data_IF_365919317595
#
_entry.id   IF_365919317595
#
_cell.length_a   1.000
_cell.length_b   1.000
_cell.length_c   1.000
_cell.angle_alpha   90.00
_cell.angle_beta   90.00
_cell.angle_gamma   90.00
#
_symmetry.space_group_name_H-M   'P 1'
#
loop_
_entity.id
_entity.type
_entity.pdbx_description
1 polymer ?
#
# COMPACT_ATOMS: atom_id res chain seq x y z
N UNK A 1 -1.52 -7.55 -21.23
CA UNK A 1 -0.74 -8.07 -20.60
C UNK A 1 -0.63 -9.27 -20.59
N UNK A 2 0.66 -10.27 -20.70
CA UNK A 2 0.54 -11.93 -20.58
C UNK A 2 0.53 -12.33 -19.82
N UNK A 3 0.48 -11.69 -18.45
CA UNK A 3 0.88 -12.89 -17.32
C UNK A 3 0.76 -11.72 -15.78
N UNK A 4 1.14 -12.08 -14.90
CA UNK A 4 1.25 -11.52 -14.10
C UNK A 4 2.65 -10.37 -13.45
N UNK A 5 2.28 -9.02 -13.55
CA UNK A 5 3.31 -8.20 -13.05
C UNK A 5 3.43 -7.52 -11.70
N UNK A 6 4.12 -8.15 -10.65
CA UNK A 6 4.51 -7.48 -9.41
C UNK A 6 5.58 -6.79 -9.30
N UNK A 7 4.94 -5.63 -8.53
CA UNK A 7 5.62 -4.23 -8.17
C UNK A 7 6.56 -4.28 -6.58
N UNK A 8 7.01 -3.98 -5.88
CA UNK A 8 7.33 -3.63 -4.42
C UNK A 8 8.10 -2.20 -4.36
N UNK A 9 7.48 -1.59 -3.12
CA UNK A 9 8.43 -0.63 -2.43
C UNK A 9 9.82 -0.83 -2.76
N UNK A 10 10.83 -0.33 -2.60
CA UNK A 10 12.17 -0.22 -1.95
C UNK A 10 11.76 0.07 -0.08
N UNK A 11 11.77 -0.72 0.06
CA UNK A 11 11.69 -0.76 2.29
C UNK A 11 12.28 0.42 2.53
N UNK A 12 11.94 1.16 3.37
CA UNK A 12 12.00 2.71 4.11
C UNK A 12 12.01 2.47 5.16
N UNK A 13 12.59 3.70 6.27
CA UNK A 13 12.24 4.13 7.73
C UNK A 13 10.79 3.66 8.11
N UNK A 14 9.87 3.92 7.57
CA UNK A 14 8.01 3.96 7.73
C UNK A 14 7.93 2.19 7.00
N UNK A 15 8.58 1.86 6.58
CA UNK A 15 8.36 0.14 6.47
C UNK A 15 7.88 -0.80 7.74
N UNK A 16 6.76 -1.26 7.93
CA UNK A 16 6.23 -2.39 9.12
C UNK A 16 6.55 -3.77 8.72
N UNK A 17 7.06 -3.63 7.71
CA UNK A 17 6.98 -5.58 7.44
C UNK A 17 8.09 -5.54 6.85
N UNK A 18 8.25 -6.99 6.49
CA UNK A 18 9.29 -7.54 5.76
C UNK A 18 8.63 -7.73 4.04
N UNK A 19 8.59 -6.33 3.11
CA UNK A 19 8.22 -6.10 1.79
C UNK A 19 8.56 -7.45 0.60
N UNK A 20 10.05 -7.93 1.16
CA UNK A 20 10.23 -9.04 0.26
C UNK A 20 9.38 -10.21 0.55
N UNK A 21 9.51 -10.77 1.90
CA UNK A 21 8.73 -11.40 2.05
C UNK A 21 7.14 -11.74 1.45
N UNK A 22 6.74 -10.61 2.12
CA UNK A 22 5.17 -10.74 1.40
C UNK A 22 4.51 -10.31 0.16
N UNK A 23 6.30 -9.51 -1.19
CA UNK A 23 5.99 -9.52 -2.54
C UNK A 23 6.28 -11.48 -3.05
N UNK A 24 7.37 -11.77 -2.32
CA UNK A 24 7.47 -13.47 -2.82
C UNK A 24 6.38 -14.45 -2.67
N UNK A 25 5.68 -14.57 -1.62
CA UNK A 25 4.51 -15.02 -0.69
C UNK A 25 3.31 -14.65 -2.23
N UNK A 26 3.06 -13.34 -2.28
CA UNK A 26 2.20 -12.80 -2.96
C UNK A 26 2.24 -13.22 -4.29
N UNK A 27 3.81 -13.29 -5.32
CA UNK A 27 4.31 -13.32 -6.52
C UNK A 27 3.79 -14.97 -6.67
N UNK A 28 4.50 -15.99 -5.16
CA UNK A 28 3.85 -17.74 -5.35
C UNK A 28 2.48 -17.82 -5.29
N UNK A 29 1.61 -17.07 -4.44
CA UNK A 29 0.10 -17.12 -4.59
C UNK A 29 -0.38 -17.07 -6.19
N UNK A 30 0.15 -15.44 -6.60
CA UNK A 30 -0.85 -15.00 -8.11
C UNK A 30 -0.53 -15.77 -8.80
N UNK A 31 0.95 -16.35 -8.96
CA UNK A 31 1.42 -17.42 -10.21
C UNK A 31 0.44 -18.31 -10.59
N UNK A 32 -0.15 -18.84 -9.64
CA UNK A 32 -0.86 -20.04 -9.85
C UNK A 32 -2.29 -19.93 -10.83
N UNK A 33 -2.72 -18.57 -10.47
CA UNK A 33 -4.03 -18.29 -10.96
C UNK A 33 -4.15 -17.74 -12.30
N UNK A 34 -2.98 -17.41 -13.46
CA UNK A 34 -2.33 -16.74 -14.51
C UNK A 34 -3.35 -15.95 -14.96
N UNK A 35 -3.94 -15.08 -14.16
CA UNK A 35 -4.08 -13.76 -14.16
C UNK A 35 -3.33 -12.69 -15.01
N UNK A 36 -3.83 -11.88 -16.23
CA UNK A 36 -3.02 -11.12 -16.35
C UNK A 36 -3.27 -9.28 -15.49
N UNK A 37 -2.89 -9.45 -14.57
CA UNK A 37 -2.89 -8.44 -13.50
C UNK A 37 -1.33 -7.92 -13.33
N UNK A 38 -1.60 -6.53 -12.84
CA UNK A 38 0.23 -5.54 -11.92
C UNK A 38 -0.40 -5.87 -10.95
N UNK A 39 0.31 -5.76 -10.03
CA UNK A 39 0.22 -5.79 -8.38
C UNK A 39 1.14 -5.26 -7.80
N UNK A 40 0.79 -4.66 -6.93
CA UNK A 40 1.80 -3.31 -5.75
C UNK A 40 1.83 -4.38 -4.47
N UNK A 41 2.96 -4.12 -3.81
CA UNK A 41 3.20 -4.60 -2.61
C UNK A 41 4.36 -3.10 -1.86
N UNK A 42 3.37 -2.64 -1.46
CA UNK A 42 3.42 -1.46 -0.88
C UNK A 42 3.94 -1.51 0.98
N UNK A 43 5.05 -1.31 1.65
CA UNK A 43 5.63 -1.61 2.73
C UNK A 43 5.14 -0.66 4.11
N UNK A 44 4.10 0.43 3.70
CA UNK A 44 3.62 1.70 4.38
C UNK A 44 2.20 2.14 3.51
N UNK A 45 1.55 2.67 4.64
CA UNK A 45 -0.26 3.11 4.71
C UNK A 45 -0.12 4.44 3.90
N UNK A 46 1.34 5.11 4.51
CA UNK A 46 0.91 6.95 4.42
C UNK A 46 1.29 7.16 3.04
N UNK A 47 2.27 6.39 1.96
CA UNK A 47 2.28 6.46 0.57
C UNK A 47 2.22 5.63 -0.14
N UNK A 48 1.78 4.11 0.22
CA UNK A 48 2.08 2.86 -0.44
C UNK A 48 0.44 2.93 -1.31
N UNK A 49 -0.65 3.37 -0.63
CA UNK A 49 -2.50 3.75 -1.96
C UNK A 49 -1.75 4.56 -2.89
N UNK A 50 -1.10 5.54 -2.78
CA UNK A 50 -0.48 6.59 -3.92
C UNK A 50 0.20 6.04 -5.01
N UNK A 51 0.98 5.46 -3.95
CA UNK A 51 2.32 4.77 -5.16
C UNK A 51 1.80 3.23 -5.87
N UNK A 52 0.68 2.69 -5.10
CA UNK A 52 0.29 1.77 -6.10
C UNK A 52 -1.05 2.18 -6.91
N UNK A 53 -1.53 3.27 -7.27
CA UNK A 53 -2.66 3.84 -8.22
C UNK A 53 -2.46 3.42 -9.74
N UNK A 54 -1.29 2.84 -10.16
CA UNK A 54 -0.69 2.56 -11.41
C UNK A 54 -0.98 0.58 -11.73
N UNK A 55 -1.27 0.23 -10.36
CA UNK A 55 -1.43 -1.23 -10.49
C UNK A 55 -2.96 -0.94 -10.16
N UNK A 56 -3.36 -2.43 -11.08
CA UNK A 56 -5.05 -2.77 -10.79
C UNK A 56 -5.15 -2.81 -9.57
N UNK A 57 -4.04 -3.83 -8.61
CA UNK A 57 -4.54 -4.59 -7.41
C UNK A 57 -3.04 -4.01 -6.51
N UNK A 58 -3.34 -4.05 -4.90
CA UNK A 58 -2.25 -4.28 -4.63
C UNK A 58 -2.16 -3.79 -2.97
N UNK A 59 -1.44 -4.05 -1.84
CA UNK A 59 -1.22 -3.88 -0.48
C UNK A 59 -0.47 -3.40 -0.25
N UNK A 60 -0.68 -2.27 0.66
CA UNK A 60 -0.26 -0.82 1.53
C UNK A 60 -0.46 -1.75 3.85
N UNK A 61 0.94 -1.97 3.62
CA UNK A 61 0.96 -2.24 4.88
C UNK A 61 0.76 -1.42 6.06
N UNK A 62 0.26 -1.34 6.80
CA UNK A 62 0.12 -0.35 8.09
C UNK A 62 -0.38 -0.76 9.48
N UNK A 63 0.81 -0.68 10.72
CA UNK A 63 -0.08 -1.04 11.83
C UNK A 63 -0.71 -1.94 12.09
N UNK A 64 0.11 -3.33 11.41
CA UNK A 64 -0.06 -4.59 11.56
C UNK A 64 -1.24 -5.18 10.46
N UNK A 65 -1.64 -4.29 9.79
CA UNK A 65 -2.92 -4.42 8.99
C UNK A 65 -2.17 -3.81 7.38
N UNK A 66 -2.91 -5.29 6.88
CA UNK A 66 -2.88 -5.20 5.21
C UNK A 66 -4.10 -4.13 4.60
N UNK A 67 -4.05 -3.24 4.08
CA UNK A 67 -4.64 -1.97 3.32
C UNK A 67 -4.82 -2.95 1.81
N UNK A 68 -5.83 -3.46 1.43
CA UNK A 68 -5.93 -4.11 0.12
C UNK A 68 -6.11 -2.60 -1.15
N UNK A 69 -5.57 -2.35 -1.91
CA UNK A 69 -5.75 -1.24 -2.77
C UNK A 69 -6.31 -1.74 -4.06
N UNK A 70 -7.34 -1.03 -4.80
CA UNK A 70 -7.17 -1.27 -6.07
C UNK A 70 -7.35 0.01 -6.99
N UNK A 71 -6.55 0.45 -8.03
CA UNK A 71 -6.20 1.86 -8.68
C UNK A 71 -6.37 2.79 -7.39
N UNK A 72 -5.57 2.41 -6.34
CA UNK A 72 -5.15 3.02 -5.20
C UNK A 72 -6.26 3.96 -4.15
N UNK A 73 -7.23 3.17 -4.86
CA UNK A 73 -8.54 2.91 -4.10
C UNK A 73 -8.25 2.18 -2.91
N UNK A 74 -8.10 2.33 -1.13
CA UNK A 74 -8.53 1.77 -0.35
C UNK A 74 -10.02 0.72 -0.39
N UNK A 75 -10.10 -0.87 -0.50
CA UNK A 75 -11.53 -1.47 -0.95
C UNK A 75 -11.56 -2.39 0.20
N UNK A 76 -10.94 -2.35 1.40
CA UNK A 76 -10.38 -3.69 2.32
C UNK A 76 -9.45 -3.55 3.21
N UNK A 77 -9.51 -3.70 4.57
CA UNK A 77 -8.67 -3.39 5.66
C UNK A 77 -8.63 -5.32 6.07
N UNK A 78 -7.79 -5.46 6.25
CA UNK A 78 -7.48 -7.01 7.04
C UNK A 78 -6.42 -7.04 7.47
N UNK A 79 -6.24 -8.28 8.94
CA UNK A 79 -5.02 -7.91 9.78
C UNK A 79 -4.29 -8.72 8.83
N UNK A 80 -2.51 -8.46 9.29
CA UNK A 80 -1.20 -8.45 8.84
C UNK A 80 -1.06 -10.31 8.07
N UNK A 81 -1.68 -11.06 9.27
CA UNK A 81 -1.62 -12.59 8.69
C UNK A 81 -2.83 -12.80 7.56
N UNK A 82 -3.55 -12.03 7.01
CA UNK A 82 -4.52 -12.39 6.08
C UNK A 82 -4.32 -11.44 4.81
N UNK A 83 -3.29 -10.71 4.59
CA UNK A 83 -3.19 -9.69 3.30
C UNK A 83 -2.61 -10.74 2.47
N UNK A 84 -2.04 -11.57 2.32
CA UNK A 84 -1.70 -12.07 0.53
C UNK A 84 -3.23 -13.23 0.51
N UNK A 85 -3.65 -13.82 1.56
CA UNK A 85 -5.01 -14.59 0.60
C UNK A 85 -6.08 -13.53 0.36
N UNK A 86 -6.27 -12.02 0.90
CA UNK A 86 -7.35 -11.71 0.59
C UNK A 86 -6.62 -10.46 -0.59
N UNK A 87 -5.32 -10.59 -1.12
CA UNK A 87 -5.15 -10.33 -2.32
C UNK A 87 -5.52 -11.34 -3.51
N UNK A 88 -5.22 -12.50 -3.54
CA UNK A 88 -5.60 -13.65 -3.54
C UNK A 88 -6.54 -13.57 -4.42
N UNK A 89 -8.24 -13.60 -3.45
CA UNK A 89 -9.31 -13.44 -3.65
C UNK A 89 -9.58 -12.09 -3.94
N UNK A 90 -9.24 -10.82 -4.01
CA UNK A 90 -9.43 -9.95 -4.82
C UNK A 90 -8.93 -10.28 -6.32
N UNK A 91 -8.04 -10.57 -5.93
CA UNK A 91 -7.38 -10.76 -7.68
C UNK A 91 -8.32 -12.00 -8.52
N UNK A 92 -9.05 -12.92 -7.88
CA UNK A 92 -10.09 -13.78 -8.61
C UNK A 92 -11.13 -13.01 -9.23
N UNK A 93 -11.76 -12.40 -7.84
CA UNK A 93 -13.23 -11.24 -7.91
C UNK A 93 -12.49 -10.16 -9.26
N UNK A 94 -11.35 -9.80 -8.86
CA UNK A 94 -11.26 -8.78 -10.51
C UNK A 94 -10.96 -9.52 -12.07
N UNK A 95 -10.64 -10.56 -11.99
CA UNK A 95 -10.74 -11.68 -13.03
C UNK A 95 -12.15 -11.51 -13.57
N UNK A 96 -13.66 -12.21 -12.34
CA UNK A 96 -14.92 -12.42 -12.72
C UNK A 96 -15.65 -11.10 -12.80
N UNK A 97 -15.48 -9.94 -12.06
CA UNK A 97 -16.24 -9.16 -12.11
C UNK A 97 -15.58 -7.53 -13.05
N UNK A 98 -14.62 -7.74 -13.17
CA UNK A 98 -13.81 -6.53 -13.58
C UNK A 98 -13.60 -5.60 -12.04
N UNK A 99 -12.37 -4.21 -12.58
CA UNK A 99 -11.95 -3.40 -11.58
C UNK A 99 -13.04 -2.97 -11.02
N UNK A 100 -13.88 -2.09 -11.91
CA UNK A 100 -15.00 -1.50 -11.63
C UNK A 100 -15.78 -1.76 -10.41
N UNK A 101 -16.43 -2.68 -10.97
CA UNK A 101 -16.93 -3.69 -9.82
C UNK A 101 -16.88 -3.72 -8.68
N UNK A 102 -15.46 -4.40 -8.43
CA UNK A 102 -14.72 -4.54 -6.66
C UNK A 102 -14.50 -2.64 -6.45
N UNK A 103 -14.53 -1.86 -7.37
CA UNK A 103 -14.35 -0.60 -6.25
C UNK A 103 -15.79 -0.15 -6.07
N UNK A 104 -17.01 -0.77 -7.25
CA UNK A 104 -17.98 -0.05 -6.42
C UNK A 104 -18.84 -0.98 -5.28
N UNK A 105 -17.89 -1.65 -5.12
CA UNK A 105 -18.34 -2.81 -3.87
C UNK A 105 -17.42 -2.68 -2.60
N UNK A 106 -16.41 -1.76 -2.60
CA UNK A 106 -15.69 -1.58 -1.79
C UNK A 106 -16.65 -1.38 -0.27
N UNK A 107 -15.56 -1.40 0.57
CA UNK A 107 -16.16 -1.26 2.17
C UNK A 107 -16.12 -0.01 2.54
N UNK A 108 -17.40 0.54 3.34
CA UNK A 108 -17.69 1.95 3.61
C UNK A 108 -16.37 2.13 4.41
N UNK A 109 -16.24 1.46 5.38
CA UNK A 109 -15.10 1.70 6.63
C UNK A 109 -13.94 2.11 6.28
N UNK A 110 -13.49 1.19 5.17
CA UNK A 110 -12.06 0.81 4.60
C UNK A 110 -11.13 2.01 4.73
N UNK A 111 -11.73 2.85 3.99
CA UNK A 111 -11.26 4.26 3.84
C UNK A 111 -11.11 5.15 4.71
N UNK A 112 -11.76 4.91 6.10
CA UNK A 112 -11.43 5.84 7.48
C UNK A 112 -10.86 5.17 8.27
N UNK A 113 -10.42 3.45 7.93
CA UNK A 113 -9.67 2.88 8.87
C UNK A 113 -7.99 3.21 8.52
N UNK A 114 -7.83 3.33 7.13
CA UNK A 114 -7.31 3.50 6.34
C UNK A 114 -6.42 4.43 6.75
N UNK A 115 -7.27 5.95 6.77
CA UNK A 115 -6.63 7.45 6.82
C UNK A 115 -6.27 7.26 8.55
N UNK A 116 -7.24 6.56 9.30
CA UNK A 116 -6.78 6.39 10.73
C UNK A 116 -5.34 5.85 11.14
N UNK A 117 -5.07 4.87 10.55
CA UNK A 117 -3.63 3.94 10.73
C UNK A 117 -2.83 4.87 10.05
N UNK A 118 -2.35 5.42 8.57
CA UNK A 118 -2.08 6.68 8.45
C UNK A 118 -1.78 7.86 8.91
N UNK A 119 -2.82 8.44 9.96
CA UNK A 119 -2.70 9.26 10.45
C UNK A 119 -1.69 9.29 12.07
N UNK A 120 -1.66 8.14 12.60
CA UNK A 120 -0.87 6.83 13.67
C UNK A 120 0.16 7.02 13.37
N UNK A 121 0.25 6.07 11.90
CA UNK A 121 1.80 5.92 11.48
C UNK A 121 2.39 7.53 11.34
N UNK A 122 2.26 8.50 11.14
CA UNK A 122 2.62 9.50 10.69
C UNK A 122 2.89 10.51 11.91
N UNK A 123 2.39 10.52 13.04
CA UNK A 123 2.58 10.81 14.73
C UNK A 123 3.76 10.31 15.35
N UNK A 124 3.72 8.65 14.90
CA UNK A 124 4.93 7.87 14.97
C UNK A 124 6.28 7.88 14.89
N UNK A 125 6.20 7.99 13.34
CA UNK A 125 7.56 8.28 12.68
C UNK A 125 7.44 9.48 12.39
N UNK A 126 7.25 10.15 12.65
CA UNK A 126 6.83 12.20 12.40
C UNK A 126 6.62 12.13 11.32
N UNK A 127 6.12 13.31 11.03
CA UNK A 127 5.52 13.60 9.65
C UNK A 127 6.98 14.59 9.12
N UNK A 128 7.95 14.95 10.35
CA UNK A 128 9.19 15.83 9.38
C UNK A 128 10.69 14.86 9.66
N UNK A 129 10.52 13.67 9.55
CA UNK A 129 11.67 12.64 9.82
C UNK A 129 13.07 13.38 9.47
N UNK A 130 13.52 14.68 8.82
CA UNK A 130 14.58 15.30 8.42
C UNK A 130 14.92 16.45 9.04
N UNK A 131 13.80 16.74 10.09
CA UNK A 131 14.22 18.47 10.80
C UNK A 131 14.13 19.33 9.47
N UNK A 132 13.52 19.10 9.10
CA UNK A 132 13.37 20.30 8.12
C UNK A 132 12.80 21.41 8.43
N UNK A 133 12.13 21.65 9.31
CA UNK A 133 11.61 22.81 9.89
C UNK A 133 13.11 23.92 10.34
N UNK A 134 14.07 22.48 11.22
CA UNK A 134 15.04 23.32 12.18
C UNK A 134 15.98 23.87 10.54
N UNK A 135 16.26 23.12 9.89
CA UNK A 135 16.94 23.25 8.56
C UNK A 135 16.80 24.10 7.82
N UNK A 136 15.62 24.86 7.42
CA UNK A 136 14.99 26.23 6.61
C UNK A 136 15.55 27.09 7.51
N UNK A 137 15.43 27.21 9.19
CA UNK A 137 15.53 28.36 9.95
C UNK A 137 17.28 28.46 9.74
N UNK A 138 17.82 27.31 9.62
CA UNK A 138 19.48 27.53 9.63
C UNK A 138 19.61 28.10 8.13
N UNK A 139 19.05 27.61 7.10
CA UNK A 139 19.44 28.18 5.64
C UNK A 139 19.02 30.24 6.03
N UNK A 140 18.20 30.38 6.68
CA UNK A 140 17.49 31.54 6.63
C UNK A 140 17.91 32.45 7.46
N UNK A 141 18.93 32.35 8.37
CA UNK A 141 19.82 32.69 9.20
C UNK A 141 21.13 33.16 8.14
N UNK A 142 21.22 32.01 7.69
CA UNK A 142 23.07 32.33 6.66
C UNK A 142 22.89 33.03 5.23
N UNK A 143 21.47 33.33 4.91
CA UNK A 143 21.24 34.49 3.35
C UNK A 143 20.83 35.80 4.10
N UNK A 144 20.68 35.78 5.27
CA UNK A 144 19.79 36.98 6.18
C UNK A 144 21.25 37.86 6.50
N UNK A 145 22.91 37.48 6.75
CA UNK A 145 23.78 37.89 7.50
C UNK A 145 25.06 37.56 6.23
#
# INVERSE_FOLDING_TARGET
RKGLDLIACPSCGRTEIDVIAVATEAQAALSELQIPIQVAVMGCVVNGPGEARHADLGIAAGRRRGHIVIRGQIVRVVPESEMVSALVEEAQRIAEEGIEARLAKRDESASALAEADRALLLDEKGADANATSLKIERIRRRTEG
#
